data_IF_107077032260
#
_entry.id   IF_107077032260
#
_cell.length_a   1.000
_cell.length_b   1.000
_cell.length_c   1.000
_cell.angle_alpha   90.00
_cell.angle_beta   90.00
_cell.angle_gamma   90.00
#
_symmetry.space_group_name_H-M   'P 1'
#
loop_
_entity.id
_entity.type
_entity.pdbx_description
1 polymer ?
#
# COMPACT_ATOMS: atom_id res chain seq x y z
N UNK A 1 -4.01 -26.34 24.00
CA UNK A 1 -3.29 -26.58 22.60
C UNK A 1 -4.18 -25.01 22.39
N UNK A 2 -3.24 -24.22 22.25
CA UNK A 2 -3.80 -22.60 21.41
C UNK A 2 -3.96 -22.81 20.19
N UNK A 3 -5.46 -22.78 20.12
CA UNK A 3 -6.15 -23.06 18.26
C UNK A 3 -5.47 -21.60 17.99
N UNK A 4 -4.38 -21.65 16.84
CA UNK A 4 -3.22 -20.44 16.63
C UNK A 4 -4.45 -19.21 15.86
N UNK A 5 -4.74 -17.95 16.65
CA UNK A 5 -5.50 -17.08 15.76
C UNK A 5 -4.69 -16.65 14.60
N UNK A 6 -4.23 -17.75 13.83
CA UNK A 6 -3.19 -17.06 12.43
C UNK A 6 -4.29 -16.75 10.95
N UNK A 7 -5.79 -16.63 11.61
CA UNK A 7 -6.56 -16.24 10.61
C UNK A 7 -6.97 -15.38 10.05
N UNK A 8 -6.64 -13.83 10.83
CA UNK A 8 -7.26 -12.78 10.96
C UNK A 8 -6.44 -11.90 9.76
N UNK A 9 -4.84 -12.07 10.20
CA UNK A 9 -3.90 -11.62 9.61
C UNK A 9 -2.80 -11.90 8.34
N UNK A 10 -3.67 -13.11 7.79
CA UNK A 10 -3.06 -13.29 6.55
C UNK A 10 -3.46 -12.51 5.51
N UNK A 11 -3.00 -11.70 4.91
CA UNK A 11 -3.35 -10.59 3.87
C UNK A 11 -3.28 -9.14 4.62
N UNK A 12 -3.31 -9.17 5.95
CA UNK A 12 -3.07 -7.95 6.18
C UNK A 12 -1.82 -6.95 6.17
N UNK A 13 -1.70 -5.69 5.10
CA UNK A 13 -0.19 -5.26 5.26
C UNK A 13 0.63 -5.63 4.16
N UNK A 14 0.30 -6.37 3.20
CA UNK A 14 1.44 -6.69 2.41
C UNK A 14 2.69 -6.44 2.07
N UNK A 15 3.24 -6.72 1.88
CA UNK A 15 5.17 -6.35 1.70
C UNK A 15 4.68 -5.72 0.34
N UNK A 16 5.00 -4.51 0.20
CA UNK A 16 5.46 -3.29 -0.91
C UNK A 16 6.66 -3.09 -1.42
N UNK A 17 6.74 -2.63 -2.62
CA UNK A 17 8.23 -2.64 -3.34
C UNK A 17 8.41 -1.19 -2.14
N UNK A 18 10.00 -0.86 -1.92
CA UNK A 18 9.98 -0.13 -1.07
C UNK A 18 9.77 1.56 -1.81
N UNK A 19 9.22 1.95 -3.41
CA UNK A 19 9.43 2.86 -3.91
C UNK A 19 8.04 3.31 -4.01
N UNK A 20 6.87 2.38 -3.76
CA UNK A 20 5.76 2.38 -4.04
C UNK A 20 5.22 2.61 -2.33
N UNK A 21 6.03 2.28 -1.48
CA UNK A 21 6.15 2.65 -0.34
C UNK A 21 6.09 4.06 0.34
N UNK A 22 7.26 4.76 -0.22
CA UNK A 22 8.04 5.61 -0.36
C UNK A 22 6.68 6.84 -0.98
N UNK A 23 6.43 6.58 -1.99
CA UNK A 23 5.30 6.96 -2.74
C UNK A 23 4.10 7.15 -2.19
N UNK A 24 3.49 6.56 -1.48
CA UNK A 24 2.37 6.00 -0.62
C UNK A 24 2.42 7.15 0.99
N UNK A 25 3.59 6.79 1.13
CA UNK A 25 4.12 7.91 2.90
C UNK A 25 3.98 9.55 2.26
N UNK A 26 4.90 9.64 0.74
CA UNK A 26 4.94 11.34 0.04
C UNK A 26 3.51 11.72 -0.29
N UNK A 27 2.43 10.83 -0.76
CA UNK A 27 1.17 11.52 -0.79
C UNK A 27 0.28 11.73 0.44
N UNK A 28 0.03 10.82 1.41
CA UNK A 28 -0.09 10.37 2.33
C UNK A 28 -0.28 11.83 3.44
N UNK A 29 1.33 11.95 3.48
CA UNK A 29 2.02 12.82 4.79
C UNK A 29 2.22 14.26 4.15
N UNK A 30 2.54 14.16 2.86
CA UNK A 30 2.74 16.06 2.05
C UNK A 30 1.61 15.93 1.13
N UNK A 31 0.67 15.21 0.80
CA UNK A 31 -0.27 15.86 -0.26
C UNK A 31 -1.06 15.60 0.42
N UNK A 32 -1.68 15.18 1.71
CA UNK A 32 -2.72 15.11 2.34
C UNK A 32 -3.69 14.03 1.98
N UNK A 33 -3.14 13.16 0.84
CA UNK A 33 -4.37 12.09 0.56
C UNK A 33 -4.41 10.73 0.89
N UNK A 34 -5.57 10.88 1.85
CA UNK A 34 -6.04 9.44 2.79
C UNK A 34 -6.82 8.47 2.06
N UNK A 35 -7.71 8.42 1.02
CA UNK A 35 -8.48 8.24 0.01
C UNK A 35 -7.52 7.07 -0.91
N UNK A 36 -8.24 5.48 0.25
CA UNK A 36 -7.36 4.61 -0.46
C UNK A 36 -7.71 3.95 -2.07
N UNK A 37 -8.51 4.72 -2.66
CA UNK A 37 -9.17 4.71 -3.74
C UNK A 37 -8.30 5.61 -4.58
N UNK A 38 -8.19 6.43 -4.34
CA UNK A 38 -7.30 7.70 -5.08
C UNK A 38 -5.98 7.69 -4.95
N UNK A 39 -5.50 7.22 -3.90
CA UNK A 39 -4.12 6.51 -3.42
C UNK A 39 -3.79 5.51 -4.65
N UNK A 40 -4.45 4.59 -4.91
CA UNK A 40 -4.59 3.28 -5.99
C UNK A 40 -4.10 4.12 -7.40
N UNK A 41 -5.27 5.09 -7.72
CA UNK A 41 -4.93 5.41 -8.80
C UNK A 41 -3.45 6.00 -8.87
N UNK A 42 -2.87 6.99 -8.46
CA UNK A 42 -1.95 7.67 -8.18
C UNK A 42 -0.14 6.65 -8.64
N UNK A 43 -0.71 5.54 -7.08
CA UNK A 43 0.15 4.23 -7.69
C UNK A 43 -0.03 3.75 -8.76
N UNK A 44 -0.93 3.28 -9.33
CA UNK A 44 -0.86 2.91 -10.48
C UNK A 44 -0.66 3.56 -11.44
N UNK A 45 -0.60 5.03 -11.39
CA UNK A 45 0.11 6.00 -12.76
C UNK A 45 1.65 5.75 -12.02
N UNK A 46 2.32 6.15 -11.04
CA UNK A 46 3.58 5.96 -10.87
C UNK A 46 4.09 4.68 -10.69
N UNK A 47 3.59 3.40 -10.94
CA UNK A 47 4.06 1.96 -10.98
C UNK A 47 4.53 2.05 -12.88
N UNK A 48 2.84 2.78 -13.69
CA UNK A 48 2.95 2.50 -15.18
C UNK A 48 4.53 3.68 -15.28
N UNK A 49 4.67 4.60 -15.14
CA UNK A 49 5.68 5.27 -15.21
C UNK A 49 6.84 5.17 -14.91
N UNK A 50 7.11 4.24 -14.19
CA UNK A 50 8.56 3.84 -13.67
C UNK A 50 9.13 2.38 -14.18
N UNK A 51 7.75 1.19 -14.05
CA UNK A 51 8.21 -0.08 -14.12
C UNK A 51 7.49 -0.43 -15.43
N UNK A 52 8.20 -0.97 -16.31
CA UNK A 52 7.62 -1.39 -17.75
C UNK A 52 7.44 -3.01 -17.47
N UNK A 53 6.33 -3.41 -18.01
CA UNK A 53 5.53 -4.63 -17.87
C UNK A 53 5.53 -5.64 -16.65
N UNK A 54 4.81 -4.51 -15.52
CA UNK A 54 4.70 -5.17 -14.30
C UNK A 54 3.36 -6.00 -14.29
N UNK A 55 2.71 -7.36 -14.05
CA UNK A 55 1.40 -7.61 -14.10
C UNK A 55 0.64 -6.76 -13.02
N UNK A 56 -0.59 -6.72 -13.95
CA UNK A 56 -1.41 -6.00 -12.71
C UNK A 56 -1.83 -6.80 -11.47
N UNK A 57 -1.71 -8.22 -11.30
CA UNK A 57 -1.76 -9.02 -10.22
C UNK A 57 -0.40 -9.15 -9.02
N UNK A 58 0.35 -8.68 -9.42
CA UNK A 58 1.59 -8.54 -8.69
C UNK A 58 1.34 -7.19 -7.81
N UNK A 59 0.80 -7.49 -6.57
CA UNK A 59 0.57 -6.83 -5.09
C UNK A 59 1.50 -6.18 -4.28
N UNK A 60 2.66 -6.15 -4.81
CA UNK A 60 3.86 -5.81 -4.26
C UNK A 60 3.83 -4.16 -5.02
N UNK A 61 3.66 -4.27 -6.46
CA UNK A 61 3.56 -2.83 -7.13
C UNK A 61 1.86 -2.00 -7.16
N UNK A 62 0.97 -3.31 -7.50
CA UNK A 62 -0.38 -3.13 -7.46
C UNK A 62 -1.01 -3.61 -6.51
N UNK A 63 -1.25 -2.73 -5.25
CA UNK A 63 -1.56 -2.83 -3.80
C UNK A 63 -2.96 -2.91 -3.90
N UNK A 64 -3.31 -3.63 -2.91
CA UNK A 64 -5.39 -3.79 -3.22
C UNK A 64 -5.81 -2.30 -2.37
N UNK A 65 -6.81 -2.33 -2.50
CA UNK A 65 -7.35 -0.87 -1.59
C UNK A 65 -7.07 -1.25 0.21
N UNK A 66 -7.25 -2.54 0.44
CA UNK A 66 -6.80 -2.88 1.76
C UNK A 66 -5.65 -2.55 2.45
N UNK A 67 -4.73 -3.43 1.11
CA UNK A 67 -3.07 -3.28 2.07
C UNK A 67 -2.92 -1.25 1.56
N UNK A 68 -3.38 -0.34 0.87
CA UNK A 68 -3.34 0.68 0.83
C UNK A 68 -4.09 1.52 2.38
N UNK A 69 -4.99 1.14 2.73
CA UNK A 69 -5.39 1.53 3.86
C UNK A 69 -4.97 1.28 4.74
N UNK A 70 -4.21 0.15 5.64
CA UNK A 70 -3.21 -0.51 6.04
C UNK A 70 -1.84 0.81 6.03
N UNK A 71 -0.90 1.21 5.10
CA UNK A 71 -0.28 1.74 4.43
C UNK A 71 -0.19 3.18 5.08
N UNK A 72 -1.57 3.61 4.42
CA UNK A 72 -2.02 4.73 5.23
C UNK A 72 -2.14 5.13 6.17
N UNK A 73 -2.61 4.08 7.06
CA UNK A 73 -3.08 4.57 8.63
C UNK A 73 -1.54 4.31 9.07
N UNK A 74 -0.52 3.33 8.79
CA UNK A 74 0.91 3.26 9.30
C UNK A 74 1.65 4.45 8.78
N UNK A 75 1.74 5.13 7.73
CA UNK A 75 2.63 6.11 7.38
C UNK A 75 1.88 7.85 8.40
N UNK A 76 0.68 7.57 8.80
CA UNK A 76 0.29 8.60 9.41
C UNK A 76 0.69 8.60 11.03
N UNK A 77 0.47 6.97 11.74
CA UNK A 77 0.61 6.76 12.98
C UNK A 77 2.51 7.13 12.94
N UNK A 78 3.01 6.79 11.69
CA UNK A 78 4.73 6.78 12.16
C UNK A 78 5.42 8.30 12.53
N UNK A 79 4.48 9.44 12.23
CA UNK A 79 4.39 11.01 12.55
C UNK A 79 3.73 11.77 13.83
N UNK A 80 3.64 10.58 14.68
CA UNK A 80 2.98 10.68 16.02
C UNK A 80 4.08 10.38 17.06
#
# INVERSE_FOLDING_TARGET
MKKVEFLKEAGYGQRLDKEVLQKIKKLAMKEGITNATEMKSHIALFVKSKYRHIPKSNRRFHPTTQDLRFHISSALKSNM
#
